data_IF_229836427226
#
_entry.id   IF_229836427226
#
_cell.length_a   1.000
_cell.length_b   1.000
_cell.length_c   1.000
_cell.angle_alpha   90.00
_cell.angle_beta   90.00
_cell.angle_gamma   90.00
#
_symmetry.space_group_name_H-M   'P 1'
#
loop_
_entity.id
_entity.type
_entity.pdbx_description
1 polymer ?
#
# COMPACT_ATOMS: atom_id res chain seq x y z
N UNK A 1 -3.78 0.92 13.98
CA UNK A 1 -2.86 0.32 13.14
C UNK A 1 -2.85 -1.31 12.75
N UNK A 2 -2.53 -2.04 11.41
CA UNK A 2 -2.92 -2.68 10.81
C UNK A 2 -2.93 -2.84 9.66
N UNK A 3 -2.02 -1.92 8.57
CA UNK A 3 -2.31 -2.09 7.17
C UNK A 3 -0.83 -2.93 7.02
N UNK A 4 -0.88 -3.85 5.61
CA UNK A 4 -0.17 -4.62 5.15
C UNK A 4 0.61 -3.51 3.87
N UNK A 5 2.05 -3.65 3.32
CA UNK A 5 2.94 -3.28 2.99
C UNK A 5 2.88 -4.27 2.06
N UNK A 6 3.13 -4.73 0.71
CA UNK A 6 4.00 -5.56 -0.28
C UNK A 6 5.20 -4.52 -0.88
N UNK A 7 5.53 -3.23 -0.48
CA UNK A 7 6.23 -2.17 -1.68
C UNK A 7 6.62 -1.47 -0.97
N UNK A 8 7.09 -1.95 0.36
CA UNK A 8 7.54 -0.08 1.42
C UNK A 8 9.16 0.00 0.97
N UNK A 9 9.51 1.21 0.89
CA UNK A 9 10.92 1.33 0.76
C UNK A 9 11.31 2.29 2.07
N UNK A 10 12.11 2.00 2.11
CA UNK A 10 13.56 2.63 3.33
C UNK A 10 14.81 2.57 2.80
N UNK A 11 15.08 3.89 3.31
CA UNK A 11 16.69 4.10 3.05
C UNK A 11 17.71 4.08 4.80
N UNK A 12 18.54 3.63 4.81
CA UNK A 12 19.50 3.83 5.95
C UNK A 12 21.10 3.77 5.51
N UNK A 13 21.73 4.66 6.60
CA UNK A 13 23.49 3.98 6.32
C UNK A 13 23.64 2.82 7.51
N UNK A 14 24.71 2.09 6.22
CA UNK A 14 25.19 1.36 7.18
C UNK A 14 27.06 0.83 6.70
N UNK A 15 27.71 0.76 7.34
CA UNK A 15 29.00 0.25 6.94
C UNK A 15 29.13 -1.89 6.75
N UNK A 16 28.73 -1.63 6.11
CA UNK A 16 28.87 -2.99 5.52
C UNK A 16 29.81 -3.61 4.43
N UNK A 17 30.64 -4.87 4.14
CA UNK A 17 31.79 -5.01 3.80
C UNK A 17 31.52 -5.87 2.72
N UNK A 18 30.11 -6.63 3.08
CA UNK A 18 30.15 -7.46 2.01
C UNK A 18 28.96 -7.52 1.06
N UNK A 19 28.36 -8.37 0.31
CA UNK A 19 27.66 -7.79 -0.82
C UNK A 19 26.02 -7.67 -0.48
N UNK A 20 25.41 -6.98 -1.13
CA UNK A 20 23.64 -6.96 -0.63
C UNK A 20 22.98 -8.15 -0.09
N UNK A 21 23.35 -9.07 -1.38
CA UNK A 21 22.41 -10.36 -1.17
C UNK A 21 23.06 -11.22 -0.02
N UNK A 22 24.03 -11.07 0.88
CA UNK A 22 24.49 -11.41 1.84
C UNK A 22 23.98 -10.85 3.09
N UNK A 23 23.29 -9.22 3.09
CA UNK A 23 22.74 -8.19 3.75
C UNK A 23 21.41 -8.36 3.94
N UNK A 24 20.49 -8.79 2.66
CA UNK A 24 19.29 -9.29 2.36
C UNK A 24 19.34 -10.85 3.46
N UNK A 25 20.04 -11.59 3.27
CA UNK A 25 20.16 -12.72 4.01
C UNK A 25 19.96 -12.81 5.98
N UNK A 26 21.03 -11.42 5.71
CA UNK A 26 21.65 -11.70 7.33
C UNK A 26 20.06 -10.53 8.09
N UNK A 27 19.51 -9.87 7.10
CA UNK A 27 18.45 -9.05 7.31
C UNK A 27 17.47 -9.69 7.95
N UNK A 28 16.80 -11.00 6.82
CA UNK A 28 15.63 -12.06 6.93
C UNK A 28 15.66 -12.45 8.51
N UNK A 29 17.35 -12.94 8.63
CA UNK A 29 17.78 -13.99 9.34
C UNK A 29 16.77 -13.17 10.86
N UNK A 30 17.21 -11.85 11.17
CA UNK A 30 17.01 -10.94 12.44
C UNK A 30 15.75 -10.73 12.74
N UNK A 31 15.11 -10.25 11.86
CA UNK A 31 13.65 -10.08 11.35
C UNK A 31 12.39 -11.25 11.65
N UNK A 32 11.57 -10.28 12.38
CA UNK A 32 10.55 -11.21 12.80
C UNK A 32 9.49 -12.03 12.02
N UNK A 33 8.87 -12.86 11.65
CA UNK A 33 7.93 -13.57 10.70
C UNK A 33 7.24 -12.84 9.72
N UNK A 34 7.05 -11.46 10.25
CA UNK A 34 5.79 -10.62 9.92
C UNK A 34 6.47 -9.94 9.12
N UNK A 35 7.66 -9.30 8.97
CA UNK A 35 8.75 -8.73 8.16
C UNK A 35 9.90 -9.45 7.22
N UNK A 36 10.18 -9.44 6.12
CA UNK A 36 11.02 -9.70 5.17
C UNK A 36 11.23 -8.69 4.14
N UNK A 37 12.65 -8.28 4.16
CA UNK A 37 13.47 -7.49 3.21
C UNK A 37 13.71 -8.24 1.37
N UNK A 38 13.05 -8.02 0.63
CA UNK A 38 12.58 -8.00 -0.42
C UNK A 38 14.21 -8.21 -1.84
N UNK A 39 14.94 -7.20 -1.55
CA UNK A 39 15.40 -6.88 -2.20
C UNK A 39 16.56 -5.58 -1.26
N UNK A 40 18.12 -5.26 -1.52
CA UNK A 40 18.67 -4.40 -1.27
C UNK A 40 20.07 -3.87 -2.33
N UNK A 41 19.75 -2.57 -2.25
CA UNK A 41 20.14 -1.90 -3.54
C UNK A 41 21.19 -0.76 -3.28
N UNK A 42 22.21 -0.57 -3.46
CA UNK A 42 23.28 0.59 -3.02
C UNK A 42 22.38 1.54 -3.66
N UNK A 43 22.23 2.53 -3.66
CA UNK A 43 21.60 4.28 -3.92
C UNK A 43 23.04 5.09 -3.92
N UNK A 44 22.73 6.09 -4.30
CA UNK A 44 23.26 7.66 -4.17
C UNK A 44 23.15 8.26 -2.97
N UNK A 45 23.92 9.17 -2.36
CA UNK A 45 23.82 9.71 -0.75
C UNK A 45 22.86 10.76 -0.66
N UNK A 46 21.89 11.26 -2.15
CA UNK A 46 20.76 12.48 -2.19
C UNK A 46 19.65 11.61 -2.09
N UNK A 47 19.68 10.13 -2.54
CA UNK A 47 18.37 9.63 -2.28
C UNK A 47 17.38 9.46 -1.24
N UNK A 48 16.45 9.98 -1.02
CA UNK A 48 15.48 9.44 -0.23
C UNK A 48 13.96 8.82 -0.68
N UNK A 49 13.76 7.88 0.08
CA UNK A 49 12.36 7.25 -0.37
C UNK A 49 10.99 7.95 -0.09
N UNK A 50 11.05 8.58 0.40
CA UNK A 50 9.90 9.75 0.49
C UNK A 50 9.87 10.44 -0.56
N UNK A 51 10.59 11.94 -0.65
CA UNK A 51 10.69 12.44 -1.63
C UNK A 51 11.26 11.74 -2.71
N UNK A 52 11.91 11.15 -3.45
CA UNK A 52 12.25 10.31 -4.45
C UNK A 52 11.19 9.56 -5.04
N UNK A 53 9.91 9.44 -4.36
CA UNK A 53 8.55 8.27 -4.53
C UNK A 53 8.12 9.40 -6.35
N UNK A 54 7.83 8.97 -7.08
CA UNK A 54 6.85 9.48 -7.62
C UNK A 54 5.18 9.55 -7.64
N UNK A 55 5.02 8.12 -7.39
CA UNK A 55 3.50 7.68 -6.93
C UNK A 55 3.81 6.56 -5.78
N UNK A 56 2.38 6.32 -5.20
CA UNK A 56 2.25 5.53 -4.30
C UNK A 56 0.98 4.61 -4.88
N UNK A 57 0.85 3.22 -4.27
CA UNK A 57 -0.38 2.53 -5.32
C UNK A 57 -0.92 1.58 -3.62
N UNK A 58 -1.96 1.91 -3.83
CA UNK A 58 -2.93 1.05 -2.72
C UNK A 58 -3.83 -0.20 -3.04
N UNK A 59 -4.24 -1.12 -2.54
CA UNK A 59 -4.49 -2.67 -2.42
C UNK A 59 -5.53 -2.72 -1.51
N UNK A 60 -6.78 -2.99 -1.64
CA UNK A 60 -8.02 -2.95 -0.34
C UNK A 60 -8.77 -4.12 -0.61
N UNK A 61 -8.65 -5.32 -0.20
CA UNK A 61 -9.63 -6.01 -0.32
C UNK A 61 -10.99 -6.52 0.69
N UNK A 62 -11.74 -6.53 0.37
CA UNK A 62 -12.93 -6.53 0.64
C UNK A 62 -13.95 -8.04 0.55
N UNK A 63 -14.25 -8.52 1.78
CA UNK A 63 -14.91 -10.24 1.22
C UNK A 63 -16.59 -9.83 1.77
N UNK A 64 -16.93 -10.46 0.97
CA UNK A 64 -18.83 -10.15 0.44
C UNK A 64 -19.29 -11.26 1.07
N UNK A 65 -19.39 -11.90 2.10
CA UNK A 65 -20.01 -12.73 2.21
C UNK A 65 -20.74 -13.06 3.54
N UNK A 66 -22.10 -13.58 4.11
CA UNK A 66 -22.82 -13.17 5.06
C UNK A 66 -22.20 -13.67 6.43
N UNK A 67 -21.49 -14.56 5.86
CA UNK A 67 -20.37 -15.16 7.61
C UNK A 67 -19.32 -14.82 6.86
N UNK A 68 -18.04 -14.36 8.15
CA UNK A 68 -16.70 -13.95 8.42
C UNK A 68 -15.90 -14.95 8.31
N UNK A 69 -15.24 -15.19 7.30
CA UNK A 69 -13.76 -15.78 6.83
C UNK A 69 -12.09 -16.23 7.79
N UNK A 70 -12.05 -16.67 8.59
CA UNK A 70 -10.99 -17.11 9.25
C UNK A 70 -9.79 -16.42 8.24
N UNK A 71 -9.96 -17.07 7.10
CA UNK A 71 -9.17 -17.12 6.15
C UNK A 71 -8.42 -16.00 5.93
N UNK A 72 -9.39 -15.02 5.38
CA UNK A 72 -9.34 -13.53 5.19
C UNK A 72 -9.61 -12.28 6.00
N UNK A 73 -9.80 -12.68 7.29
CA UNK A 73 -9.83 -12.06 8.30
C UNK A 73 -9.12 -11.14 8.67
N UNK A 74 -7.29 -11.56 8.15
CA UNK A 74 -6.24 -10.59 8.39
C UNK A 74 -5.78 -9.48 7.51
N UNK A 75 -6.81 -10.04 5.79
CA UNK A 75 -6.35 -9.27 4.47
C UNK A 75 -7.07 -8.59 3.64
N UNK A 76 -8.12 -9.04 4.26
CA UNK A 76 -9.42 -8.14 3.45
C UNK A 76 -10.63 -7.50 4.56
N UNK A 77 -11.36 -6.40 4.66
CA UNK A 77 -12.82 -5.91 5.12
C UNK A 77 -13.86 -6.88 5.00
N UNK A 78 -14.20 -7.87 5.83
CA UNK A 78 -15.24 -8.28 5.99
C UNK A 78 -16.71 -7.74 5.75
N UNK A 79 -17.71 -7.62 4.67
CA UNK A 79 -18.96 -6.74 4.41
C UNK A 79 -19.63 -7.77 4.35
N UNK A 80 -21.14 -7.72 5.74
CA UNK A 80 -21.87 -8.89 5.43
C UNK A 80 -23.07 -8.64 4.08
N UNK A 81 -22.76 -7.88 3.30
CA UNK A 81 -23.67 -7.59 2.77
C UNK A 81 -23.03 -7.54 0.61
N UNK A 82 -23.85 -7.75 -0.62
CA UNK A 82 -23.45 -8.12 -1.95
C UNK A 82 -23.28 -6.36 -2.08
N UNK A 83 -21.83 -5.60 -2.90
CA UNK A 83 -21.91 -4.97 -3.18
C UNK A 83 -21.80 -4.63 -4.51
N UNK A 84 -22.23 -3.64 -5.10
CA UNK A 84 -22.73 -3.68 -6.62
C UNK A 84 -21.24 -3.05 -7.10
N UNK A 85 -20.47 -3.78 -7.26
CA UNK A 85 -18.53 -3.70 -8.19
C UNK A 85 -18.99 -2.60 -9.18
N UNK A 86 -19.74 -2.77 -10.42
CA UNK A 86 -20.14 -1.97 -11.55
C UNK A 86 -20.11 -0.42 -10.82
N UNK A 87 -21.20 0.06 -10.02
CA UNK A 87 -21.35 0.87 -9.48
C UNK A 87 -20.28 1.49 -8.60
N UNK A 88 -19.39 0.81 -7.86
CA UNK A 88 -18.34 1.25 -7.17
C UNK A 88 -17.01 2.01 -8.41
N UNK A 89 -17.04 0.54 -9.30
CA UNK A 89 -16.07 0.93 -10.82
C UNK A 89 -16.68 2.30 -11.55
N UNK A 90 -17.84 2.72 -11.75
CA UNK A 90 -18.52 3.81 -12.18
C UNK A 90 -18.00 5.26 -10.83
N UNK A 91 -18.10 5.09 -9.71
CA UNK A 91 -17.69 6.28 -9.15
C UNK A 91 -15.99 6.20 -8.80
N UNK A 92 -15.59 5.46 -8.95
CA UNK A 92 -13.47 5.09 -8.68
C UNK A 92 -13.62 6.04 -9.89
N UNK A 93 -13.72 6.15 -11.37
CA UNK A 93 -13.65 7.18 -11.97
C UNK A 93 -13.73 8.65 -11.95
N UNK A 94 -14.37 8.68 -11.21
CA UNK A 94 -14.56 10.48 -10.91
C UNK A 94 -13.34 10.98 -10.12
N UNK A 95 -12.88 9.71 -9.56
CA UNK A 95 -11.51 10.40 -8.48
C UNK A 95 -10.25 10.28 -9.22
N UNK A 96 -10.04 9.79 -10.37
CA UNK A 96 -8.77 10.07 -11.30
C UNK A 96 -8.82 11.52 -11.70
N UNK A 97 -7.52 11.71 -11.71
CA UNK A 97 -6.84 13.65 -11.95
C UNK A 97 -6.64 14.05 -11.06
N UNK A 98 -7.10 15.61 -11.06
CA UNK A 98 -6.19 16.15 -9.50
C UNK A 98 -7.31 16.87 -9.01
N UNK A 99 -7.92 16.97 -7.66
CA UNK A 99 -8.98 16.95 -6.95
C UNK A 99 -8.54 17.35 -5.26
N UNK A 100 -8.95 18.63 -4.56
CA UNK A 100 -9.31 18.65 -3.23
C UNK A 100 -9.79 17.34 -2.47
N UNK A 101 -8.76 16.83 -1.47
CA UNK A 101 -9.23 15.73 -0.88
C UNK A 101 -9.52 15.60 0.31
N UNK A 102 -9.80 17.06 0.86
CA UNK A 102 -9.89 17.57 2.46
C UNK A 102 -11.55 16.91 2.58
N UNK A 103 -12.15 16.11 2.31
CA UNK A 103 -13.42 15.14 2.91
C UNK A 103 -13.22 14.52 3.24
N UNK A 104 -11.31 13.66 2.68
CA UNK A 104 -10.93 12.37 3.26
C UNK A 104 -9.91 12.49 3.75
N UNK A 105 -9.33 13.56 4.42
CA UNK A 105 -8.79 13.78 5.30
C UNK A 105 -7.87 14.95 5.28
N UNK A 106 -6.94 14.95 6.43
CA UNK A 106 -5.97 16.54 6.20
C UNK A 106 -4.74 16.04 5.77
N UNK A 107 -4.24 17.44 5.29
CA UNK A 107 -2.79 17.54 5.12
C UNK A 107 -1.79 17.17 5.61
N UNK A 108 -1.06 15.98 5.15
CA UNK A 108 -0.14 15.15 5.94
C UNK A 108 1.19 16.04 6.63
N UNK A 109 1.76 17.20 6.11
CA UNK A 109 2.32 17.93 6.81
C UNK A 109 1.93 19.00 7.66
N UNK A 110 2.61 19.87 8.24
CA UNK A 110 1.82 21.26 8.49
C UNK A 110 1.91 22.13 7.56
N UNK A 111 0.96 23.16 7.30
CA UNK A 111 0.99 23.90 6.07
C UNK A 111 0.97 23.47 4.77
N UNK A 112 0.62 22.11 4.77
CA UNK A 112 0.36 21.53 3.44
C UNK A 112 -0.75 21.69 2.68
N UNK A 113 -1.26 20.47 2.28
CA UNK A 113 -2.73 21.04 0.85
C UNK A 113 -2.68 19.39 1.42
N UNK A 114 -4.14 19.23 0.94
CA UNK A 114 -4.99 17.94 0.39
C UNK A 114 -5.24 17.68 -0.65
N UNK A 115 -4.93 18.21 -1.76
CA UNK A 115 -4.83 18.27 -3.32
C UNK A 115 -3.91 17.05 -3.99
N UNK A 116 -4.22 16.17 -4.79
CA UNK A 116 -3.79 14.75 -4.96
C UNK A 116 -3.65 14.79 -6.42
N UNK A 117 -2.97 14.59 -7.08
CA UNK A 117 -3.32 13.70 -8.27
C UNK A 117 -4.12 12.39 -8.23
N UNK A 118 -4.74 11.49 -8.60
CA UNK A 118 -5.19 9.75 -8.75
C UNK A 118 -5.24 9.73 -10.54
N UNK A 119 -3.35 8.71 -10.60
CA UNK A 119 -3.24 8.45 -11.44
C UNK A 119 -4.12 7.33 -12.30
N UNK A 120 -4.50 6.55 -10.98
CA UNK A 120 -5.21 5.39 -11.44
C UNK A 120 -6.19 5.22 -10.07
N UNK A 121 -7.51 4.57 -10.68
CA UNK A 121 -8.69 4.29 -9.34
C UNK A 121 -9.73 3.05 -9.95
N UNK A 122 -9.25 1.68 -9.57
CA UNK A 122 -10.46 0.85 -10.18
C UNK A 122 -11.29 0.15 -9.14
N UNK A 123 -11.74 -0.36 -9.12
CA UNK A 123 -13.02 -1.62 -8.05
C UNK A 123 -12.89 -2.79 -9.09
N UNK A 124 -13.06 -4.14 -8.56
CA UNK A 124 -12.58 -5.50 -9.42
C UNK A 124 -13.58 -6.32 -9.01
N UNK A 125 -14.19 -7.42 -9.20
CA UNK A 125 -13.87 -8.90 -8.42
C UNK A 125 -12.82 -9.92 -8.72
N UNK A 126 -12.29 -10.06 -7.12
CA UNK A 126 -10.73 -10.92 -7.06
C UNK A 126 -11.46 -12.16 -6.88
N UNK A 127 -11.15 -13.54 -7.40
CA UNK A 127 -10.98 -14.59 -6.43
C UNK A 127 -11.96 -15.26 -5.34
N UNK A 128 -13.36 -14.24 -5.63
CA UNK A 128 -14.18 -13.94 -4.32
C UNK A 128 -14.05 -13.02 -3.28
N UNK A 129 -13.55 -12.25 -3.86
CA UNK A 129 -12.85 -10.46 -3.20
C UNK A 129 -14.06 -9.33 -4.11
N UNK A 130 -13.97 -8.35 -3.37
CA UNK A 130 -13.84 -7.47 -3.95
C UNK A 130 -12.47 -6.52 -3.92
N UNK A 131 -12.27 -5.83 -4.82
CA UNK A 131 -10.78 -5.36 -4.55
C UNK A 131 -10.49 -4.20 -5.44
N UNK A 132 -9.95 -2.93 -4.41
CA UNK A 132 -9.99 -1.72 -5.20
C UNK A 132 -8.29 -1.01 -5.31
#
# INVERSE_FOLDING_TARGET
KGTHASGQVISFDLAWRHSTEKLTVALNHHLPLDIAVREVTVVPDDFHPRFGASFRRYKYRFYTAPVRSPIDSRWAWHVPVPLDVDAMQRAAAHFVGSHDFKTFGSAPDQGGHTVREVLHCSVQRENGTVVS
#
